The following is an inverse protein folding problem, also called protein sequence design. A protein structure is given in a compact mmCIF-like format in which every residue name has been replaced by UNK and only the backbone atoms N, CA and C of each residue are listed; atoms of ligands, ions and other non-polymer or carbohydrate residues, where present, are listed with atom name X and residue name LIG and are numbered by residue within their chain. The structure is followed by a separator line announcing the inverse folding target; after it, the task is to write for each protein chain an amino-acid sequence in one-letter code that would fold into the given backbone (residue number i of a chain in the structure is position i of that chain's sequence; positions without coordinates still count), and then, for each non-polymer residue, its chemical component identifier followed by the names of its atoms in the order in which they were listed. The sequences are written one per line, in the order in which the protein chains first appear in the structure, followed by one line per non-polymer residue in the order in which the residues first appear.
data_IF_198960975211
#
_entry.id   IF_198960975211
#
_cell.length_a   1.000
_cell.length_b   1.000
_cell.length_c   1.000
_cell.angle_alpha   90.00
_cell.angle_beta   90.00
_cell.angle_gamma   90.00
#
_symmetry.space_group_name_H-M   'P 1'
#
loop_
_entity.id
_entity.type
_entity.pdbx_description
1 polymer ?
#
# COMPACT_ATOMS: atom_id res chain seq x y z
N UNK A 1 -9.12 5.16 -23.78
CA UNK A 1 -9.85 5.55 -24.20
C UNK A 1 -10.73 5.94 -22.94
N UNK A 2 -11.38 4.86 -22.15
CA UNK A 2 -12.45 5.24 -20.87
C UNK A 2 -11.61 5.78 -20.26
N UNK A 3 -10.66 5.19 -19.73
CA UNK A 3 -9.20 6.02 -18.85
C UNK A 3 -8.69 7.36 -18.64
N UNK A 4 -9.46 8.36 -20.01
CA UNK A 4 -8.87 9.47 -20.66
C UNK A 4 -10.09 10.29 -20.11
N UNK A 5 -11.76 9.25 -20.50
CA UNK A 5 -12.62 10.50 -20.22
C UNK A 5 -13.00 10.48 -18.41
N UNK A 6 -12.52 9.21 -17.69
CA UNK A 6 -12.44 9.11 -16.77
C UNK A 6 -11.66 10.58 -15.57
N UNK A 7 -10.61 10.49 -16.53
CA UNK A 7 -8.93 11.33 -16.38
C UNK A 7 -10.20 12.52 -16.43
N UNK A 8 -11.20 13.25 -17.62
CA UNK A 8 -11.54 14.64 -17.98
C UNK A 8 -12.59 14.56 -17.14
N UNK A 9 -13.56 13.52 -16.45
CA UNK A 9 -14.17 13.75 -15.53
C UNK A 9 -14.43 13.99 -14.11
N UNK A 10 -12.63 13.39 -14.14
CA UNK A 10 -12.08 14.18 -12.64
C UNK A 10 -11.65 15.57 -12.24
N UNK A 11 -11.35 16.16 -13.53
CA UNK A 11 -10.86 17.37 -13.45
C UNK A 11 -12.22 18.18 -12.74
N UNK A 12 -13.16 18.48 -13.57
CA UNK A 12 -13.86 19.07 -13.61
C UNK A 12 -14.27 18.87 -11.64
N UNK A 13 -14.80 17.76 -11.27
CA UNK A 13 -14.78 17.25 -9.71
C UNK A 13 -14.05 18.15 -9.03
N UNK A 14 -12.35 18.17 -9.13
CA UNK A 14 -11.51 18.86 -8.31
C UNK A 14 -11.74 20.28 -8.47
N UNK A 15 -12.15 20.72 -9.39
CA UNK A 15 -12.71 22.02 -9.62
C UNK A 15 -13.72 22.78 -8.79
N UNK A 16 -14.72 21.90 -8.46
CA UNK A 16 -16.15 21.77 -8.10
C UNK A 16 -15.45 21.49 -6.20
N UNK A 17 -14.37 20.24 -6.35
CA UNK A 17 -14.11 20.00 -4.64
C UNK A 17 -13.67 21.24 -4.35
N UNK A 18 -12.91 21.72 -5.02
CA UNK A 18 -12.06 22.89 -4.56
C UNK A 18 -12.87 24.48 -4.20
N UNK A 19 -14.21 24.49 -5.19
CA UNK A 19 -14.82 25.72 -4.25
C UNK A 19 -15.55 25.27 -3.18
N UNK A 20 -15.88 23.69 -3.06
CA UNK A 20 -17.10 23.12 -1.81
C UNK A 20 -15.80 23.42 -0.96
N UNK A 21 -14.47 22.95 -1.07
CA UNK A 21 -13.55 23.40 -0.09
C UNK A 21 -13.15 24.63 0.67
N UNK A 22 -13.45 25.56 0.02
CA UNK A 22 -13.27 26.64 -0.04
C UNK A 22 -14.89 27.71 1.07
N UNK A 23 -16.03 27.08 0.35
CA UNK A 23 -17.25 27.41 1.42
C UNK A 23 -16.86 26.25 2.15
N UNK A 24 -16.10 25.25 2.90
CA UNK A 24 -16.79 24.24 3.59
C UNK A 24 -14.97 24.75 4.95
N UNK A 25 -14.42 25.61 4.37
CA UNK A 25 -12.77 25.98 4.74
C UNK A 25 -12.51 25.12 6.72
N UNK A 26 -13.63 25.17 7.43
CA UNK A 26 -13.87 25.35 9.14
C UNK A 26 -14.45 23.56 9.33
N UNK A 27 -14.79 22.85 8.46
CA UNK A 27 -15.23 21.27 8.83
C UNK A 27 -14.38 20.24 8.32
N UNK A 28 -14.61 20.58 7.07
CA UNK A 28 -13.96 19.10 6.26
C UNK A 28 -12.88 18.96 5.84
N UNK A 29 -11.77 19.97 6.28
CA UNK A 29 -10.07 19.61 5.91
C UNK A 29 -9.76 18.79 6.86
N UNK A 30 -10.59 18.69 7.88
CA UNK A 30 -10.07 17.75 9.43
C UNK A 30 -10.59 16.61 9.08
N UNK A 31 -11.55 16.17 8.19
CA UNK A 31 -12.30 14.56 8.16
C UNK A 31 -11.33 13.88 6.63
N UNK A 32 -10.11 15.40 6.19
CA UNK A 32 -9.83 13.94 4.97
C UNK A 32 -8.41 13.04 5.56
N UNK A 33 -9.22 12.10 5.96
CA UNK A 33 -8.47 10.80 6.42
C UNK A 33 -7.10 10.47 5.62
N UNK A 34 -5.62 10.91 6.05
CA UNK A 34 -4.64 10.26 5.54
C UNK A 34 -4.44 9.20 4.88
N UNK A 35 -4.10 8.75 3.68
CA UNK A 35 -4.02 6.81 3.22
C UNK A 35 -2.69 6.44 4.59
N UNK A 36 -3.45 5.14 4.58
CA UNK A 36 -2.49 4.86 5.45
C UNK A 36 -1.79 3.74 5.22
N UNK A 37 -0.53 3.54 5.02
CA UNK A 37 0.70 2.50 4.35
C UNK A 37 1.18 1.69 5.58
N UNK A 38 1.42 0.39 5.20
CA UNK A 38 1.78 -0.59 6.31
C UNK A 38 2.90 -0.86 5.64
N UNK A 39 4.29 -0.37 6.28
CA UNK A 39 5.38 -1.16 5.25
C UNK A 39 6.15 -2.40 6.11
N UNK A 40 6.26 -3.19 5.50
CA UNK A 40 6.73 -4.29 5.87
C UNK A 40 8.13 -4.40 5.38
N UNK A 41 9.79 -4.40 6.12
CA UNK A 41 10.79 -5.00 6.03
C UNK A 41 11.58 -5.38 6.81
N UNK A 42 12.44 -5.86 6.96
CA UNK A 42 13.56 -6.33 8.52
C UNK A 42 14.79 -5.69 7.75
N UNK A 43 14.81 -4.82 6.78
CA UNK A 43 16.01 -3.90 6.14
C UNK A 43 15.60 -2.93 6.77
N UNK A 44 16.13 -2.69 7.65
CA UNK A 44 16.04 -0.96 8.63
C UNK A 44 16.43 0.24 7.20
N UNK A 45 17.74 0.08 6.30
CA UNK A 45 18.08 1.18 5.58
C UNK A 45 17.01 0.88 4.21
N UNK A 46 16.73 0.02 4.02
CA UNK A 46 16.07 -0.13 2.65
C UNK A 46 14.20 0.35 3.09
N UNK A 47 13.94 0.10 3.90
CA UNK A 47 12.92 0.58 4.93
C UNK A 47 12.26 1.67 5.09
N UNK A 48 13.66 2.27 5.83
CA UNK A 48 13.82 3.75 5.42
C UNK A 48 13.49 5.10 4.69
N UNK A 49 14.43 4.41 3.53
CA UNK A 49 14.37 4.71 2.07
C UNK A 49 12.80 5.02 1.16
N UNK A 50 12.41 3.71 1.56
CA UNK A 50 10.95 3.14 0.91
C UNK A 50 10.15 4.24 1.80
N UNK A 51 9.93 4.40 3.20
CA UNK A 51 9.24 5.11 3.94
C UNK A 51 9.49 6.95 3.42
N UNK A 52 10.41 7.29 2.84
CA UNK A 52 10.75 8.37 2.81
C UNK A 52 10.10 9.14 1.25
N UNK A 53 10.05 7.88 0.06
CA UNK A 53 9.51 7.83 -1.04
C UNK A 53 8.00 7.84 -0.81
N UNK A 54 7.61 7.15 -0.05
CA UNK A 54 6.17 6.96 0.23
C UNK A 54 5.61 8.48 1.35
N UNK A 55 6.49 8.58 2.08
CA UNK A 55 5.83 9.98 2.59
C UNK A 55 5.95 11.45 1.79
N UNK A 56 6.30 11.25 0.60
CA UNK A 56 5.95 12.42 -0.03
C UNK A 56 4.87 12.30 -1.23
N UNK A 57 4.44 11.30 -0.69
CA UNK A 57 2.67 10.80 -1.58
C UNK A 57 1.78 11.40 -0.63
N UNK A 58 2.18 12.05 0.37
CA UNK A 58 0.92 12.49 1.42
C UNK A 58 0.83 11.49 2.07
N UNK A 59 1.10 10.75 2.42
CA UNK A 59 0.28 9.10 2.80
C UNK A 59 1.28 9.20 4.73
N UNK A 60 0.30 8.70 5.46
CA UNK A 60 0.91 8.09 7.20
C UNK A 60 1.62 6.45 6.51
N UNK A 61 2.83 6.66 6.79
CA UNK A 61 3.75 5.65 6.64
C UNK A 61 3.73 5.06 8.23
N UNK A 62 3.44 4.04 8.38
CA UNK A 62 3.88 2.95 9.78
C UNK A 62 4.81 2.05 9.04
N UNK A 63 5.74 1.93 9.76
CA UNK A 63 7.22 1.52 9.65
C UNK A 63 7.03 -0.31 10.42
N UNK A 64 7.14 -1.41 9.87
CA UNK A 64 7.65 -2.54 10.51
C UNK A 64 9.06 -3.53 10.28
N UNK A 65 9.05 -4.17 10.71
CA UNK A 65 10.44 -4.97 10.96
C UNK A 65 10.13 -5.91 10.12
N UNK A 66 8.66 -6.42 11.04
CA UNK A 66 8.69 -7.93 10.19
C UNK A 66 6.82 -8.52 10.04
N UNK A 67 6.82 -9.52 9.83
CA UNK A 67 5.39 -10.20 9.66
C UNK A 67 4.62 -10.26 10.94
N UNK A 68 5.04 -10.39 11.66
CA UNK A 68 4.53 -10.25 13.24
C UNK A 68 4.32 -9.35 13.86
N UNK A 69 5.18 -8.58 13.80
CA UNK A 69 5.05 -6.79 14.00
C UNK A 69 3.74 -6.34 13.04
N UNK A 70 3.63 -6.69 12.04
CA UNK A 70 2.55 -6.43 11.08
C UNK A 70 1.56 -7.13 11.35
N UNK A 71 1.54 -7.93 11.99
CA UNK A 71 0.21 -8.84 12.43
C UNK A 71 -0.57 -7.97 13.67
N UNK A 72 0.34 -7.78 14.35
CA UNK A 72 -0.24 -7.51 15.75
C UNK A 72 -0.55 -5.80 15.46
N UNK A 73 -0.05 -5.23 14.65
CA UNK A 73 -0.55 -3.84 14.41
C UNK A 73 -1.68 -3.88 13.48
N UNK A 74 -1.85 -5.05 12.55
CA UNK A 74 -3.43 -5.45 12.58
C UNK A 74 -4.48 -5.47 12.83
N UNK A 75 -4.48 -6.31 14.56
CA UNK A 75 -5.18 -6.33 14.84
C UNK A 75 -5.88 -5.66 15.54
N UNK A 76 -5.80 -3.77 15.50
CA UNK A 76 -6.51 -2.96 16.08
C UNK A 76 -5.93 -1.51 15.30
N UNK A 77 -5.56 -2.52 14.37
CA UNK A 77 -5.75 -0.76 12.81
C UNK A 77 -5.98 -1.54 11.35
N UNK A 78 -6.06 -0.77 10.71
CA UNK A 78 -6.46 -1.04 9.52
C UNK A 78 -5.54 -0.37 8.41
N UNK A 79 -4.68 -0.89 7.27
CA UNK A 79 -4.06 0.13 6.16
C UNK A 79 -4.74 0.04 5.16
N UNK A 80 -4.65 1.17 4.32
CA UNK A 80 -5.44 1.40 3.25
C UNK A 80 -4.23 0.72 2.00
N UNK A 81 -2.63 0.43 2.37
CA UNK A 81 -2.31 -0.96 1.70
C UNK A 81 -0.98 -1.21 2.21
N UNK A 82 -0.79 -2.37 2.50
CA UNK A 82 0.42 -3.05 2.73
C UNK A 82 1.51 -3.39 1.79
N UNK A 83 2.89 -3.15 2.41
CA UNK A 83 3.93 -3.34 1.43
C UNK A 83 4.60 -4.21 1.99
N UNK A 84 5.30 -5.49 1.59
CA UNK A 84 5.71 -6.47 2.72
C UNK A 84 7.04 -6.72 1.42
N UNK A 85 8.28 -6.76 1.85
CA UNK A 85 9.05 -7.46 1.60
C UNK A 85 8.90 -9.17 1.61
N UNK A 86 9.45 -10.30 0.77
CA UNK A 86 9.34 -11.82 0.77
C UNK A 86 10.24 -12.16 1.75
N UNK A 87 11.75 -11.37 1.75
CA UNK A 87 12.53 -11.91 2.05
C UNK A 87 13.46 -11.42 3.54
N UNK A 88 11.77 -12.24 4.91
CA UNK A 88 12.23 -11.63 6.16
C UNK A 88 12.76 -13.02 6.90
N UNK A 89 13.22 -13.09 7.93
CA UNK A 89 12.74 -14.02 8.79
C UNK A 89 12.09 -14.57 9.45
N UNK A 90 12.05 -15.74 9.98
CA UNK A 90 10.64 -16.33 10.83
C UNK A 90 9.11 -16.26 9.98
N UNK A 91 8.97 -14.93 9.11
CA UNK A 91 7.65 -15.25 8.24
C UNK A 91 8.23 -14.50 7.34
N UNK A 92 8.09 -15.59 6.18
CA UNK A 92 8.41 -14.40 4.99
C UNK A 92 7.09 -13.33 4.63
N UNK A 93 7.39 -12.68 3.16
CA UNK A 93 6.03 -12.09 2.79
C UNK A 93 4.97 -12.79 2.43
N UNK A 94 5.49 -13.92 1.85
CA UNK A 94 4.32 -15.13 1.41
C UNK A 94 3.55 -15.63 2.99
N UNK A 95 3.97 -15.78 3.65
CA UNK A 95 3.49 -16.42 4.86
C UNK A 95 3.04 -15.30 5.57
N UNK A 96 3.64 -13.98 5.41
CA UNK A 96 2.59 -13.38 6.41
C UNK A 96 1.35 -13.07 5.27
N UNK A 97 1.14 -13.08 3.85
CA UNK A 97 -0.14 -12.63 2.84
C UNK A 97 -1.01 -13.95 3.57
N UNK A 98 -0.83 -14.98 3.45
CA UNK A 98 -1.86 -16.01 4.05
C UNK A 98 -2.02 -15.78 5.20
N UNK A 99 -1.20 -15.27 6.61
CA UNK A 99 -1.97 -15.40 7.64
C UNK A 99 -2.92 -14.02 7.37
N UNK A 100 -2.36 -13.09 6.49
CA UNK A 100 -3.57 -11.64 6.39
C UNK A 100 -4.72 -12.68 5.84
N UNK A 101 -4.96 -13.75 5.09
CA UNK A 101 -5.85 -14.39 4.15
C UNK A 101 -6.73 -14.87 5.37
N UNK A 102 -6.22 -15.54 6.42
CA UNK A 102 -6.78 -16.02 7.24
C UNK A 102 -8.08 -15.48 8.24
N UNK A 103 -7.29 -14.10 8.73
CA UNK A 103 -7.92 -12.96 9.00
C UNK A 103 -9.08 -12.23 8.81
N UNK A 104 -9.80 -12.26 9.62
CA UNK A 104 -11.05 -11.39 9.08
C UNK A 104 -11.25 -10.04 8.83
N UNK A 105 -11.80 -9.43 8.09
CA UNK A 105 -12.15 -7.90 7.47
C UNK A 105 -11.50 -7.42 8.85
N UNK A 106 -11.08 -6.21 8.70
CA UNK A 106 -10.62 -5.64 7.16
C UNK A 106 -9.47 -5.86 6.20
N UNK A 107 -8.67 -6.26 7.25
CA UNK A 107 -7.64 -7.01 7.12
C UNK A 107 -7.11 -7.25 5.79
N UNK A 108 -8.18 -8.64 5.53
CA UNK A 108 -7.55 -9.08 3.97
C UNK A 108 -8.66 -7.99 3.07
N UNK A 109 -8.93 -7.34 2.69
CA UNK A 109 -9.44 -6.03 1.89
C UNK A 109 -8.22 -4.77 1.86
N UNK A 110 -7.52 -4.93 2.47
CA UNK A 110 -6.26 -4.11 2.12
C UNK A 110 -5.32 -4.61 1.11
N UNK A 111 -4.57 -4.07 -0.69
CA UNK A 111 -4.37 -4.39 -1.50
C UNK A 111 -3.21 -4.55 -1.06
N UNK A 112 -2.23 -5.71 -1.34
CA UNK A 112 -1.03 -6.27 -1.08
C UNK A 112 0.56 -5.47 -2.11
N UNK A 113 0.87 -5.16 -2.15
CA UNK A 113 2.29 -5.25 -2.87
C UNK A 113 3.08 -5.92 -2.16
N UNK A 114 4.04 -6.73 -2.90
CA UNK A 114 4.87 -7.88 -2.65
C UNK A 114 6.37 -7.13 -3.37
N UNK A 115 7.60 -6.99 -2.53
CA UNK A 115 8.43 -7.05 -3.10
C UNK A 115 9.71 -8.32 -2.63
N UNK A 116 10.09 -8.15 -3.77
CA UNK A 116 11.23 -9.32 -3.73
C UNK A 116 12.72 -9.66 -4.83
N UNK A 117 13.36 -9.60 -4.35
CA UNK A 117 14.62 -9.95 -5.14
C UNK A 117 14.37 -11.00 -6.19
N UNK A 118 13.34 -12.26 -5.59
CA UNK A 118 13.72 -13.20 -6.66
C UNK A 118 12.41 -14.30 -5.69
N UNK A 119 11.63 -14.38 -6.67
CA UNK A 119 10.39 -15.60 -6.60
C UNK A 119 10.85 -16.39 -7.70
N UNK A 120 10.38 -18.14 -7.74
CA UNK A 120 10.30 -18.38 -8.33
C UNK A 120 8.37 -18.78 -9.01
N UNK A 121 8.26 -19.72 -9.97
CA UNK A 121 6.95 -19.77 -11.18
C UNK A 121 6.26 -19.98 -9.27
N UNK A 122 6.13 -20.97 -8.60
CA UNK A 122 5.54 -21.82 -7.78
C UNK A 122 5.24 -20.17 -6.74
N UNK A 123 6.17 -19.50 -5.97
CA UNK A 123 5.42 -18.76 -5.35
C UNK A 123 4.88 -17.32 -5.95
N UNK A 124 5.35 -17.42 -7.29
CA UNK A 124 4.15 -16.23 -7.90
C UNK A 124 2.64 -16.55 -8.51
N UNK A 125 3.02 -18.33 -8.60
CA UNK A 125 1.67 -18.33 -8.39
C UNK A 125 0.92 -18.26 -7.06
N UNK A 126 1.46 -19.19 -5.96
CA UNK A 126 1.25 -18.32 -4.60
C UNK A 126 0.85 -17.12 -4.37
N UNK A 127 1.39 -15.56 -4.70
CA UNK A 127 1.11 -14.70 -4.62
C UNK A 127 -0.27 -14.07 -4.83
N UNK A 128 -0.17 -14.24 -6.16
CA UNK A 128 -1.25 -14.21 -6.96
C UNK A 128 -2.80 -15.11 -6.87
N UNK A 129 -2.63 -15.98 -6.34
CA UNK A 129 -3.44 -16.52 -5.75
C UNK A 129 -4.85 -16.17 -4.75
N UNK A 130 -3.03 -15.57 -3.62
CA UNK A 130 -3.54 -14.79 -2.61
C UNK A 130 -4.13 -13.58 -2.65
N UNK A 131 -4.35 -13.53 -4.14
CA UNK A 131 -4.90 -11.81 -4.39
C UNK A 131 -3.98 -10.72 -4.59
N UNK A 132 -2.49 -10.99 -4.25
CA UNK A 132 -1.57 -9.70 -4.36
C UNK A 132 -2.05 -8.77 -5.42
N UNK A 133 -1.64 -7.33 -5.43
CA UNK A 133 -2.36 -6.69 -5.70
C UNK A 133 -1.27 -6.37 -7.47
N UNK A 134 0.19 -6.44 -6.70
CA UNK A 134 1.15 -6.48 -7.53
C UNK A 134 2.43 -7.13 -6.84
N UNK A 135 3.37 -7.81 -7.30
CA UNK A 135 4.82 -8.13 -6.66
C UNK A 135 5.91 -7.05 -7.77
N UNK A 136 7.06 -6.63 -7.20
CA UNK A 136 7.76 -5.95 -8.03
C UNK A 136 9.10 -6.41 -7.39
N UNK A 137 9.90 -6.65 -8.63
CA UNK A 137 11.04 -7.48 -8.37
C UNK A 137 12.25 -6.13 -7.81
N UNK A 138 12.75 -6.66 -7.03
CA UNK A 138 14.13 -5.73 -6.22
C UNK A 138 15.24 -5.56 -7.19
N UNK A 139 16.02 -4.69 -7.29
CA UNK A 139 15.84 -3.59 -7.04
C UNK A 139 15.05 -2.81 -7.66
N UNK A 140 13.74 -2.46 -7.33
CA UNK A 140 12.92 -1.72 -8.33
C UNK A 140 13.28 0.05 -8.45
N UNK A 141 12.73 0.69 -9.43
CA UNK A 141 12.99 2.05 -9.23
C UNK A 141 11.99 2.66 -8.53
N UNK A 142 12.35 4.26 -8.27
CA UNK A 142 10.98 4.43 -7.04
C UNK A 142 9.79 4.77 -8.20
N UNK A 143 9.99 5.44 -9.64
CA UNK A 143 9.10 5.29 -10.31
C UNK A 143 8.07 4.55 -10.48
N UNK A 144 8.11 3.24 -10.91
CA UNK A 144 7.74 1.92 -11.03
C UNK A 144 6.88 1.66 -9.81
N UNK A 145 7.67 2.03 -8.29
CA UNK A 145 7.18 1.75 -6.90
C UNK A 145 6.06 2.71 -6.39
N UNK A 146 6.18 3.92 -7.19
CA UNK A 146 5.31 5.07 -7.06
C UNK A 146 4.00 4.81 -7.74
N UNK A 147 4.48 4.61 -9.19
CA UNK A 147 3.13 4.16 -10.05
C UNK A 147 2.09 3.30 -9.19
N UNK A 148 2.54 1.93 -8.62
CA UNK A 148 2.09 0.50 -8.55
C UNK A 148 1.46 1.45 -7.27
N UNK A 149 2.01 1.64 -6.10
CA UNK A 149 1.36 2.74 -4.68
C UNK A 149 0.44 3.57 -5.78
N UNK A 150 0.17 4.39 -6.18
CA UNK A 150 -0.81 5.36 -6.38
C UNK A 150 -1.77 4.20 -6.97
N UNK A 151 -2.14 3.10 -8.06
CA UNK A 151 -2.65 2.27 -8.46
C UNK A 151 -3.32 1.64 -7.26
N UNK A 152 -2.92 1.41 -6.50
CA UNK A 152 -3.12 0.60 -5.62
C UNK A 152 -4.41 1.15 -4.50
N UNK A 153 -3.42 2.61 -4.21
CA UNK A 153 -4.31 3.45 -3.24
C UNK A 153 -5.40 4.10 -3.70
N UNK A 154 -5.78 4.42 -5.39
CA UNK A 154 -6.83 4.51 -5.90
C UNK A 154 -8.51 3.18 -5.76
N UNK A 155 -7.80 2.43 -5.68
CA UNK A 155 -8.98 1.00 -5.33
C UNK A 155 -9.99 1.35 -4.08
#
# INVERSE_FOLDING_TARGET
MRGMDEVVSYLPRYENDAEKTKARSHGERMDQHMKKVLLVDDDTSAREALSLVLKSQQVECVEVGNGSEAMEWLVSNQADLIISDNQMPVLSGLDFIDQIQLHQKPANESPIILLSGHLNEQEKHRARKAGVFAILDKPCNFSEFLSMVQLALQG
#
